data_IF_381978758872
#
_entry.id   IF_381978758872
#
_cell.length_a   1.000
_cell.length_b   1.000
_cell.length_c   1.000
_cell.angle_alpha   90.00
_cell.angle_beta   90.00
_cell.angle_gamma   90.00
#
_symmetry.space_group_name_H-M   'P 1'
#
loop_
_entity.id
_entity.type
_entity.pdbx_description
1 polymer ?
#
# COMPACT_ATOMS: atom_id res chain seq x y z
N UNK A 1 17.35 -11.20 -14.24
CA UNK A 1 17.27 -10.26 -13.48
C UNK A 1 16.43 -9.17 -14.21
N UNK A 2 14.97 -9.64 -14.56
CA UNK A 2 13.89 -8.78 -14.34
C UNK A 2 13.75 -7.92 -13.64
N UNK A 3 14.55 -7.20 -12.98
CA UNK A 3 14.30 -6.14 -11.81
C UNK A 3 13.47 -4.46 -12.40
N UNK A 4 12.05 -5.49 -12.20
CA UNK A 4 10.58 -4.55 -12.69
C UNK A 4 11.30 -3.15 -11.82
N UNK A 5 11.68 -2.33 -12.29
CA UNK A 5 11.69 -0.96 -11.80
C UNK A 5 9.89 -0.48 -11.99
N UNK A 6 9.05 -1.01 -11.26
CA UNK A 6 7.90 -0.85 -11.53
C UNK A 6 8.03 0.95 -10.64
N UNK A 7 7.77 1.48 -11.14
CA UNK A 7 8.10 3.18 -10.91
C UNK A 7 7.42 3.03 -9.91
N UNK A 8 8.53 3.47 -8.33
CA UNK A 8 7.80 3.41 -7.15
C UNK A 8 6.15 4.23 -6.90
N UNK A 9 6.13 5.68 -7.89
CA UNK A 9 5.05 6.88 -7.70
C UNK A 9 3.76 6.19 -8.13
N UNK A 10 4.02 4.91 -9.15
CA UNK A 10 3.14 4.12 -9.58
C UNK A 10 1.84 3.32 -8.00
N UNK A 11 2.80 2.58 -7.29
CA UNK A 11 2.86 2.06 -6.46
C UNK A 11 2.13 2.74 -5.38
N UNK A 12 2.77 3.69 -4.98
CA UNK A 12 2.18 4.80 -4.08
C UNK A 12 0.65 4.76 -4.54
N UNK A 13 0.63 5.57 -6.14
CA UNK A 13 -1.02 5.67 -6.12
C UNK A 13 -1.92 4.66 -6.17
N UNK A 14 -1.55 3.13 -6.40
CA UNK A 14 -2.20 1.79 -6.09
C UNK A 14 -2.30 2.05 -4.41
N UNK A 15 -1.70 2.14 -3.73
CA UNK A 15 -1.46 1.89 -1.75
C UNK A 15 -2.69 3.01 -1.52
N UNK A 16 -2.48 4.04 -2.39
CA UNK A 16 -3.34 5.40 -1.27
C UNK A 16 -4.84 5.08 -2.01
N UNK A 17 -5.08 4.46 -3.33
CA UNK A 17 -6.38 3.95 -3.59
C UNK A 17 -6.70 2.86 -3.22
N UNK A 18 -6.06 2.03 -2.82
CA UNK A 18 -7.08 0.84 -1.62
C UNK A 18 -7.51 1.16 -0.41
N UNK A 19 -6.39 1.72 0.17
CA UNK A 19 -6.70 2.20 1.42
C UNK A 19 -7.67 3.58 1.57
N UNK A 20 -8.24 3.90 0.36
CA UNK A 20 -8.78 4.40 0.35
C UNK A 20 -10.41 4.25 0.66
N UNK A 21 -10.29 2.88 -0.51
CA UNK A 21 -11.37 1.72 -1.06
C UNK A 21 -11.71 1.47 0.48
N UNK A 22 -11.01 0.61 0.79
CA UNK A 22 -11.19 -0.08 2.41
C UNK A 22 -11.80 0.97 4.01
N UNK A 23 -11.24 2.08 3.51
CA UNK A 23 -12.03 3.35 4.34
C UNK A 23 -13.41 3.86 4.59
N UNK A 24 -13.65 3.63 3.38
CA UNK A 24 -15.44 3.85 2.86
C UNK A 24 -15.58 2.89 3.28
N UNK A 25 -15.63 1.46 3.61
CA UNK A 25 -16.55 0.47 4.64
C UNK A 25 -15.71 0.48 5.79
N UNK A 26 -14.72 0.45 6.18
CA UNK A 26 -13.89 0.08 7.37
C UNK A 26 -13.29 1.82 8.30
N UNK A 27 -13.77 2.54 8.79
CA UNK A 27 -13.25 4.06 8.92
C UNK A 27 -11.41 3.68 9.68
N UNK A 28 -11.84 2.85 10.49
CA UNK A 28 -10.28 2.27 11.03
C UNK A 28 -9.40 1.66 10.47
N UNK A 29 -9.50 1.29 8.99
CA UNK A 29 -8.47 0.45 8.31
C UNK A 29 -7.29 0.75 8.51
N UNK A 30 -6.19 0.36 9.12
CA UNK A 30 -4.79 0.76 8.89
C UNK A 30 -3.83 -0.88 8.24
N UNK A 31 -4.41 -1.76 7.93
CA UNK A 31 -3.53 -2.97 7.89
C UNK A 31 -2.78 -3.19 6.56
N UNK A 32 -2.69 -1.96 6.00
CA UNK A 32 -1.82 -1.77 5.12
C UNK A 32 -0.47 -0.57 5.79
N UNK A 33 0.40 -1.03 5.95
CA UNK A 33 1.51 -0.44 6.34
C UNK A 33 2.86 0.21 5.39
N UNK A 34 3.61 1.60 5.37
CA UNK A 34 4.28 1.24 5.25
C UNK A 34 5.73 0.89 5.67
N UNK A 35 6.59 0.30 5.00
CA UNK A 35 7.85 0.21 5.37
C UNK A 35 9.10 0.86 5.19
N UNK A 36 9.65 1.60 5.89
CA UNK A 36 10.44 2.46 5.21
C UNK A 36 12.15 1.41 4.93
N UNK A 37 12.11 1.53 3.09
CA UNK A 37 13.16 0.94 2.87
C UNK A 37 12.67 -0.19 2.14
N UNK A 38 11.39 -0.84 2.98
CA UNK A 38 11.17 -2.09 2.29
C UNK A 38 10.06 -2.00 1.24
N UNK A 39 9.09 -0.89 1.34
CA UNK A 39 7.83 -0.86 0.69
C UNK A 39 7.07 -0.83 1.52
N UNK A 40 5.96 -1.49 1.21
CA UNK A 40 4.31 -2.21 1.45
C UNK A 40 3.80 -3.41 2.27
N UNK A 41 3.45 -3.37 3.50
CA UNK A 41 3.06 -4.90 4.11
C UNK A 41 1.75 -4.60 4.56
N UNK A 42 1.16 -6.05 4.34
CA UNK A 42 -0.19 -5.70 4.93
C UNK A 42 -0.38 -6.56 6.30
N UNK A 43 -0.98 -6.60 7.31
CA UNK A 43 -0.82 -7.29 8.58
C UNK A 43 -2.64 -7.19 9.17
N UNK A 44 -2.42 -8.51 9.37
CA UNK A 44 -4.07 -8.47 10.47
C UNK A 44 -3.81 -7.73 11.41
N UNK A 45 -4.64 -6.35 11.06
CA UNK A 45 -4.82 -5.08 12.62
C UNK A 45 -5.37 -6.11 13.79
#
# INVERSE_FOLDING_TARGET
>A
PDDVFVDDRTVDSHIKRMRRKFRLVDPQFSAIETLYGAGYSYTDG
#
